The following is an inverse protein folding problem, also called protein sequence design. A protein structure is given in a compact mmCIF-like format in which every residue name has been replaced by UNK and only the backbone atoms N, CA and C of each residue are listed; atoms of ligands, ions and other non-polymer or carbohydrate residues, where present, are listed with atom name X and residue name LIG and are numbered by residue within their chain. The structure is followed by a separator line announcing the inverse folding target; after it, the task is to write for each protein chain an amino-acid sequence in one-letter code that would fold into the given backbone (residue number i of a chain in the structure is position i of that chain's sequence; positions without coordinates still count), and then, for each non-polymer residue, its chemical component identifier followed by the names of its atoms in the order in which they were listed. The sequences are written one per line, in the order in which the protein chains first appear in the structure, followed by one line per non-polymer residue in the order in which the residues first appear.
data_IF_422021550404
#
_entry.id   IF_422021550404
#
_cell.length_a   1.000
_cell.length_b   1.000
_cell.length_c   1.000
_cell.angle_alpha   90.00
_cell.angle_beta   90.00
_cell.angle_gamma   90.00
#
_symmetry.space_group_name_H-M   'P 1'
#
loop_
_entity.id
_entity.type
_entity.pdbx_description
1 polymer ?
#
# COMPACT_ATOMS: atom_id res chain seq x y z
N UNK A 1 6.73 -5.60 -3.52
CA UNK A 1 6.00 -6.20 -2.11
C UNK A 1 4.71 -6.57 -2.24
N UNK A 2 4.13 -7.81 -2.45
CA UNK A 2 2.59 -8.30 -2.01
C UNK A 2 2.62 -8.72 -0.80
N UNK A 3 1.36 -8.78 -0.28
CA UNK A 3 1.01 -9.54 0.84
C UNK A 3 1.05 -10.97 1.22
N UNK A 4 0.64 -11.67 -0.07
CA UNK A 4 -0.16 -13.24 0.10
C UNK A 4 -0.67 -13.35 1.16
N UNK A 5 -1.78 -12.86 1.41
CA UNK A 5 -2.66 -13.20 3.17
C UNK A 5 -3.66 -14.10 2.60
N UNK A 6 -4.28 -13.82 1.17
CA UNK A 6 -5.53 -14.29 0.53
C UNK A 6 -5.29 -15.92 0.02
N UNK A 7 -3.89 -15.85 -0.97
CA UNK A 7 -3.68 -16.43 -1.77
C UNK A 7 -1.98 -16.57 -1.63
N UNK A 8 -1.18 -18.12 -1.58
CA UNK A 8 0.04 -18.39 -1.28
C UNK A 8 1.04 -17.82 -2.47
N UNK A 9 0.42 -17.65 -3.45
CA UNK A 9 1.43 -17.86 -4.32
C UNK A 9 1.17 -16.57 -5.19
N UNK A 10 -0.46 -15.93 -5.26
CA UNK A 10 -1.02 -14.66 -6.06
C UNK A 10 -1.36 -13.62 -5.36
N UNK A 11 -1.89 -12.40 -6.39
CA UNK A 11 -2.51 -11.34 -5.42
C UNK A 11 -3.97 -11.65 -5.39
N UNK A 12 -4.91 -11.04 -4.82
CA UNK A 12 -6.04 -10.77 -4.57
C UNK A 12 -6.93 -9.51 -5.43
N UNK A 13 -7.40 -10.87 -6.47
CA UNK A 13 -8.37 -9.60 -7.31
C UNK A 13 -9.58 -9.05 -7.06
N UNK A 14 -9.75 -7.65 -6.88
CA UNK A 14 -10.84 -6.81 -6.20
C UNK A 14 -11.70 -6.97 -7.49
N UNK A 15 -11.29 -6.82 -8.90
CA UNK A 15 -11.61 -6.91 -10.29
C UNK A 15 -12.15 -7.82 -10.90
N UNK A 16 -11.51 -9.48 -10.63
CA UNK A 16 -12.01 -10.62 -11.30
C UNK A 16 -13.75 -10.89 -11.22
N UNK A 17 -14.27 -11.08 -12.61
CA UNK A 17 -15.68 -11.26 -12.48
C UNK A 17 -16.37 -12.32 -11.40
N UNK A 18 -17.17 -11.96 -10.94
CA UNK A 18 -18.51 -12.62 -9.77
C UNK A 18 -18.58 -14.37 -9.94
N UNK A 19 -18.57 -14.67 -9.64
CA UNK A 19 -19.18 -16.15 -9.55
C UNK A 19 -20.84 -15.88 -9.89
N UNK A 20 -20.86 -16.69 -11.31
CA UNK A 20 -22.35 -16.84 -11.36
C UNK A 20 -23.55 -16.80 -10.12
N UNK A 21 -24.75 -16.37 -10.40
CA UNK A 21 -25.33 -16.32 -9.76
C UNK A 21 -25.57 -16.01 -8.38
N UNK A 22 -24.28 -14.84 -8.18
CA UNK A 22 -23.69 -13.96 -7.15
C UNK A 22 -25.11 -12.94 -6.87
N UNK A 23 -25.78 -12.41 -7.31
CA UNK A 23 -26.88 -12.05 -7.14
C UNK A 23 -27.92 -12.79 -6.15
N UNK A 24 -28.17 -13.97 -6.66
CA UNK A 24 -29.53 -15.16 -5.87
C UNK A 24 -28.72 -15.35 -4.83
N UNK A 25 -27.12 -15.85 -4.61
CA UNK A 25 -26.72 -16.30 -3.63
C UNK A 25 -26.38 -14.58 -2.60
N UNK A 26 -26.74 -13.63 -2.75
CA UNK A 26 -26.53 -12.71 -1.78
C UNK A 26 -28.33 -12.64 -1.33
N UNK A 27 -28.93 -12.69 -2.28
CA UNK A 27 -30.24 -12.67 -1.62
C UNK A 27 -31.03 -13.55 -0.84
N UNK A 28 -30.67 -14.76 -1.18
CA UNK A 28 -30.97 -16.17 -0.75
C UNK A 28 -30.27 -16.58 0.73
N UNK A 29 -29.25 -16.10 0.48
CA UNK A 29 -28.29 -15.98 2.34
C UNK A 29 -27.78 -14.90 2.99
N UNK A 30 -29.13 -13.46 2.53
CA UNK A 30 -29.12 -12.38 3.68
C UNK A 30 -27.64 -12.16 3.44
N UNK A 31 -26.27 -12.09 2.71
CA UNK A 31 -25.60 -11.62 3.02
C UNK A 31 -24.72 -10.24 3.05
N UNK A 32 -25.84 -9.28 2.97
CA UNK A 32 -25.84 -8.07 2.92
C UNK A 32 -26.04 -7.88 4.42
N UNK A 33 -26.17 -8.02 5.34
CA UNK A 33 -26.16 -8.20 6.45
C UNK A 33 -24.90 -8.76 6.93
N UNK A 34 -24.55 -9.23 6.85
CA UNK A 34 -22.93 -10.27 6.92
C UNK A 34 -21.94 -9.07 6.46
N UNK A 35 -21.81 -9.10 5.23
CA UNK A 35 -20.80 -8.18 4.72
C UNK A 35 -20.72 -6.20 5.45
N UNK A 36 -22.29 -6.06 5.57
CA UNK A 36 -22.76 -4.54 6.70
C UNK A 36 -21.66 -4.67 8.01
N UNK A 37 -21.57 -5.94 8.53
CA UNK A 37 -21.81 -6.19 9.91
C UNK A 37 -19.88 -6.08 9.78
N UNK A 38 -19.15 -7.52 8.99
CA UNK A 38 -17.79 -7.54 8.30
C UNK A 38 -17.03 -6.10 8.24
N UNK A 39 -17.53 -5.11 7.54
CA UNK A 39 -17.39 -4.24 7.35
C UNK A 39 -17.22 -2.63 8.61
N UNK A 40 -18.10 -3.06 9.09
CA UNK A 40 -18.31 -1.93 10.67
C UNK A 40 -18.34 -0.27 9.97
N UNK A 41 -18.93 0.02 8.46
CA UNK A 41 -18.65 1.41 8.16
C UNK A 41 -17.77 1.47 7.03
N UNK A 42 -16.54 0.70 7.45
CA UNK A 42 -15.40 1.03 6.12
C UNK A 42 -15.83 0.55 4.70
N UNK A 43 -15.99 1.44 3.51
CA UNK A 43 -16.41 0.73 2.54
C UNK A 43 -15.30 0.31 1.59
N UNK A 44 -14.11 0.21 1.99
CA UNK A 44 -12.96 -0.55 1.35
C UNK A 44 -13.25 -2.14 2.66
N UNK A 45 -13.64 -2.28 3.53
CA UNK A 45 -13.49 -3.47 4.29
C UNK A 45 -15.20 -4.02 3.24
N UNK A 46 -16.25 -3.33 3.46
CA UNK A 46 -16.79 -4.13 2.60
C UNK A 46 -16.80 -4.58 1.34
N UNK A 47 -16.27 -3.79 0.46
CA UNK A 47 -15.84 -4.75 -0.58
C UNK A 47 -15.03 -5.92 -0.98
N UNK A 48 -13.78 -6.02 -0.19
CA UNK A 48 -13.27 -6.71 0.12
C UNK A 48 -13.93 -8.28 0.60
N UNK A 49 -14.73 -7.81 1.63
CA UNK A 49 -16.01 -8.99 2.32
C UNK A 49 -16.59 -9.71 1.17
N UNK A 50 -17.26 -8.60 0.39
CA UNK A 50 -18.23 -9.52 -0.47
C UNK A 50 -17.60 -10.00 -1.38
N UNK A 51 -16.57 -9.68 -1.91
CA UNK A 51 -15.75 -10.17 -2.41
C UNK A 51 -14.98 -11.54 -2.37
N UNK A 52 -14.28 -11.64 -1.22
CA UNK A 52 -13.96 -12.67 -0.47
C UNK A 52 -14.74 -13.40 0.21
N UNK A 53 -15.70 -13.20 0.38
CA UNK A 53 -17.43 -14.37 0.81
C UNK A 53 -17.63 -15.28 -0.47
N UNK A 54 -17.95 -14.12 -1.73
CA UNK A 54 -18.14 -14.94 -2.98
C UNK A 54 -17.58 -15.67 -3.66
N UNK A 55 -16.14 -15.56 -3.38
CA UNK A 55 -15.40 -16.21 -3.98
C UNK A 55 -14.37 -17.19 -3.61
N UNK A 56 -15.52 -18.67 -3.29
CA UNK A 56 -15.20 -19.63 -2.36
C UNK A 56 -14.14 -20.39 -2.79
N UNK A 57 -13.14 -20.94 -2.35
CA UNK A 57 -12.44 -21.94 -2.38
C UNK A 57 -12.63 -22.92 -2.29
N UNK A 58 -12.37 -24.14 -3.24
CA UNK A 58 -12.78 -25.35 -3.35
C UNK A 58 -11.13 -26.71 -2.55
N UNK A 59 -9.95 -26.04 -2.90
CA UNK A 59 -8.89 -26.76 -2.40
C UNK A 59 -9.01 -26.66 -1.12
N UNK A 60 -8.52 -27.97 -0.58
CA UNK A 60 -8.47 -27.89 1.00
C UNK A 60 -7.32 -27.55 1.59
N UNK A 61 -6.25 -27.08 0.42
CA UNK A 61 -4.82 -26.53 1.55
C UNK A 61 -4.97 -25.17 1.36
N UNK A 62 -5.61 -24.89 0.42
CA UNK A 62 -6.34 -23.21 -0.07
C UNK A 62 -6.99 -22.27 1.11
N UNK A 63 -8.19 -23.45 1.57
CA UNK A 63 -9.20 -22.97 2.89
C UNK A 63 -8.22 -22.74 3.95
N UNK A 64 -6.80 -23.83 4.47
CA UNK A 64 -6.66 -24.33 5.40
C UNK A 64 -5.47 -22.94 5.65
N UNK A 65 -4.52 -22.52 4.48
CA UNK A 65 -3.99 -21.43 4.23
C UNK A 65 -4.66 -20.52 5.06
N UNK A 66 -5.88 -19.81 3.86
CA UNK A 66 -6.50 -18.62 4.94
C UNK A 66 -7.12 -18.92 6.52
N UNK A 67 -7.43 -19.81 6.89
CA UNK A 67 -8.04 -20.15 8.17
C UNK A 67 -6.79 -20.28 9.32
N UNK A 68 -5.56 -20.64 8.84
CA UNK A 68 -4.15 -20.05 9.79
C UNK A 68 -3.93 -18.49 9.96
N UNK A 69 -4.28 -17.87 8.73
CA UNK A 69 -4.09 -16.76 8.64
C UNK A 69 -5.09 -15.77 9.24
N UNK A 70 -6.32 -15.80 9.39
CA UNK A 70 -7.73 -16.04 10.30
C UNK A 70 -7.24 -16.50 11.41
N UNK A 71 -6.52 -17.48 11.69
CA UNK A 71 -6.05 -17.08 13.44
C UNK A 71 -5.40 -16.86 13.80
N UNK A 72 -4.32 -16.68 13.02
CA UNK A 72 -3.35 -15.26 13.69
C UNK A 72 -4.26 -14.19 13.84
N UNK A 73 -4.85 -13.25 13.13
CA UNK A 73 -5.80 -12.57 13.06
C UNK A 73 -6.87 -12.27 14.06
N UNK A 74 -7.61 -13.57 14.62
CA UNK A 74 -8.14 -13.37 16.19
C UNK A 74 -7.15 -14.04 16.88
N UNK A 75 -6.37 -14.15 17.03
CA UNK A 75 -4.87 -14.41 18.62
C UNK A 75 -4.47 -13.00 18.70
N UNK A 76 -4.66 -11.80 17.73
CA UNK A 76 -3.34 -10.76 17.28
C UNK A 76 -4.65 -9.40 17.01
N UNK A 77 -5.21 -9.48 17.37
CA UNK A 77 -6.73 -8.47 16.55
C UNK A 77 -6.30 -6.71 16.72
N UNK A 78 -5.46 -6.52 17.83
CA UNK A 78 -5.00 -5.39 17.82
C UNK A 78 -3.99 -4.80 16.95
N UNK A 79 -2.75 -5.99 16.87
CA UNK A 79 -1.94 -5.68 15.89
C UNK A 79 -2.78 -5.80 14.16
N UNK A 80 -3.00 -6.25 13.87
CA UNK A 80 -3.70 -6.48 12.85
C UNK A 80 -4.63 -5.06 12.67
N UNK A 81 -5.57 -5.00 13.74
CA UNK A 81 -5.82 -3.35 13.44
C UNK A 81 -4.96 -2.37 13.49
N UNK A 82 -4.28 -2.60 14.10
CA UNK A 82 -2.77 -1.12 14.00
C UNK A 82 -2.29 -1.17 12.64
N UNK A 83 -2.12 -2.26 12.24
CA UNK A 83 -1.20 -2.05 10.84
C UNK A 83 -2.49 -1.93 9.83
N UNK A 84 -3.47 -1.89 10.06
CA UNK A 84 -4.53 -1.88 8.75
C UNK A 84 -4.70 0.20 9.18
N UNK A 85 -4.62 0.82 10.17
CA UNK A 85 -4.89 1.78 10.75
C UNK A 85 -3.84 2.54 9.90
N UNK A 86 -2.54 1.88 10.06
CA UNK A 86 -1.43 2.66 9.55
C UNK A 86 -1.43 3.19 8.13
N UNK A 87 -1.81 1.70 7.05
CA UNK A 87 -1.54 1.35 5.97
C UNK A 87 -3.34 2.64 5.75
N UNK A 88 -4.47 2.76 6.21
CA UNK A 88 -5.52 3.36 5.64
C UNK A 88 -5.12 5.30 6.23
N UNK A 89 -4.50 5.43 7.37
CA UNK A 89 -3.84 6.92 7.51
C UNK A 89 -3.12 7.51 6.56
N UNK A 90 -2.68 6.55 5.40
CA UNK A 90 -1.48 7.06 4.22
C UNK A 90 -2.61 7.17 3.24
N UNK A 91 -3.28 6.49 2.98
CA UNK A 91 -4.40 7.09 2.32
C UNK A 91 -5.35 7.81 2.09
N UNK A 92 -5.72 8.52 3.61
CA UNK A 92 -6.39 9.71 3.33
C UNK A 92 -5.73 10.34 3.52
N UNK A 93 -4.14 10.64 4.08
CA UNK A 93 -3.40 12.32 4.05
C UNK A 93 -2.97 12.39 2.79
N UNK A 94 -3.02 11.10 1.96
CA UNK A 94 -2.55 10.99 0.35
C UNK A 94 -3.87 11.97 -0.19
N UNK A 95 -5.08 11.37 -0.47
CA UNK A 95 -6.34 12.05 -0.95
C UNK A 95 -6.22 13.62 -0.35
N UNK A 96 -5.84 14.48 0.99
CA UNK A 96 -6.24 15.63 1.28
C UNK A 96 -4.79 16.00 0.71
N UNK A 97 -3.84 15.69 0.37
CA UNK A 97 -2.41 16.58 -0.66
C UNK A 97 -3.13 16.56 -1.68
N UNK A 98 -3.74 16.19 -2.33
CA UNK A 98 -4.52 15.88 -3.66
C UNK A 98 -5.78 17.12 -4.01
N UNK A 99 -6.37 17.38 -2.72
CA UNK A 99 -7.69 17.77 -2.72
C UNK A 99 -7.26 19.37 -1.97
N UNK A 100 -5.52 19.57 -1.80
CA UNK A 100 -5.56 21.15 -1.51
C UNK A 100 -4.63 21.77 -2.62
N UNK A 101 -5.54 22.30 -3.26
CA UNK A 101 -4.96 23.48 -4.41
C UNK A 101 -3.96 22.55 -6.01
N UNK A 102 -4.17 21.19 -5.86
CA UNK A 102 -3.52 20.74 -6.72
C UNK A 102 -3.92 21.59 -8.54
N UNK A 103 -3.31 22.43 -8.72
CA UNK A 103 -3.07 22.13 -10.64
C UNK A 103 -1.57 22.01 -11.03
N UNK A 104 -2.22 21.12 -12.41
CA UNK A 104 -0.83 20.88 -12.62
C UNK A 104 0.36 21.56 -13.38
N UNK A 105 0.14 23.00 -13.03
CA UNK A 105 0.49 24.19 -14.44
C UNK A 105 1.83 24.79 -14.01
N UNK A 106 2.99 23.74 -13.58
CA UNK A 106 4.02 24.49 -13.75
C UNK A 106 5.13 22.86 -12.64
N UNK A 107 6.33 22.70 -13.47
CA UNK A 107 6.69 21.39 -13.32
C UNK A 107 7.45 21.30 -11.32
N UNK A 108 8.13 22.67 -10.86
CA UNK A 108 8.21 22.66 -9.52
C UNK A 108 7.16 22.00 -8.81
N UNK A 109 6.22 23.03 -8.89
CA UNK A 109 4.86 22.17 -7.91
C UNK A 109 4.68 20.64 -8.13
N UNK A 110 4.92 20.15 -9.87
CA UNK A 110 4.59 18.44 -9.27
C UNK A 110 5.78 17.88 -8.84
N UNK A 111 7.35 18.20 -8.84
CA UNK A 111 8.29 17.73 -8.00
C UNK A 111 8.19 17.65 -6.90
N UNK A 112 7.67 19.19 -6.14
CA UNK A 112 7.85 18.83 -4.48
C UNK A 112 6.42 18.31 -4.12
N UNK A 113 5.08 18.26 -4.59
CA UNK A 113 4.08 17.18 -4.12
C UNK A 113 4.35 15.77 -4.21
N UNK A 114 5.41 15.35 -5.48
CA UNK A 114 5.85 13.84 -5.46
C UNK A 114 6.63 13.55 -4.53
N UNK A 115 7.53 14.46 -4.27
CA UNK A 115 8.30 13.89 -2.79
C UNK A 115 7.48 14.07 -2.10
N UNK A 116 6.53 14.83 -1.24
CA UNK A 116 5.77 14.70 -0.82
C UNK A 116 5.05 13.58 -0.13
N UNK A 117 4.19 13.25 -1.26
CA UNK A 117 3.95 12.17 -1.22
C UNK A 117 4.55 10.71 -0.97
N UNK A 118 5.74 10.99 -1.49
CA UNK A 118 6.86 9.93 -1.06
C UNK A 118 7.29 9.74 -0.05
N UNK A 119 7.73 10.57 0.54
CA UNK A 119 7.76 11.25 2.37
C UNK A 119 7.17 10.53 2.86
N UNK A 120 5.81 10.44 3.03
CA UNK A 120 4.80 10.16 3.40
C UNK A 120 4.28 8.63 3.76
N UNK A 121 4.77 8.24 2.06
CA UNK A 121 4.51 6.59 1.98
C UNK A 121 5.84 5.78 2.13
N UNK A 122 7.27 7.05 2.25
CA UNK A 122 8.10 5.79 3.43
C UNK A 122 7.98 5.55 4.65
N UNK A 123 7.64 7.00 5.43
CA UNK A 123 6.96 6.96 6.96
C UNK A 123 5.77 5.50 7.19
N UNK A 124 5.19 5.40 6.10
CA UNK A 124 3.94 4.05 6.30
C UNK A 124 4.92 3.43 6.42
N UNK A 125 5.24 3.04 5.40
CA UNK A 125 6.70 1.84 5.13
C UNK A 125 7.15 1.26 6.44
N UNK A 126 7.96 2.44 6.63
CA UNK A 126 8.90 2.50 8.25
C UNK A 126 7.72 1.75 9.46
N UNK A 127 6.72 2.48 9.42
CA UNK A 127 5.75 2.03 10.86
C UNK A 127 5.29 0.34 10.62
N UNK A 128 5.05 -0.13 9.44
CA UNK A 128 4.58 -1.28 8.64
C UNK A 128 5.70 -2.39 9.16
N UNK A 129 7.03 -1.95 9.03
CA UNK A 129 8.19 -2.90 9.15
C UNK A 129 8.86 -2.94 10.75
N UNK A 130 8.59 -1.53 11.21
CA UNK A 130 8.54 -1.51 13.41
C UNK A 130 7.78 -2.71 13.54
N UNK A 131 6.52 -2.55 13.19
CA UNK A 131 5.20 -3.17 13.34
C UNK A 131 5.53 -4.85 13.45
N UNK A 132 6.22 -5.25 11.91
CA UNK A 132 6.53 -6.46 11.82
C UNK A 132 7.60 -7.41 12.18
N UNK A 133 8.64 -5.87 12.61
CA UNK A 133 9.97 -6.54 13.70
C UNK A 133 9.13 -6.53 14.85
N UNK A 134 8.39 -5.82 15.73
CA UNK A 134 8.29 -6.05 17.32
C UNK A 134 7.18 -7.18 17.81
N UNK A 135 6.65 -7.83 16.51
CA UNK A 135 5.66 -8.42 16.85
C UNK A 135 5.60 -9.72 15.92
N UNK A 136 6.14 -9.41 14.85
CA UNK A 136 6.16 -10.58 13.79
C UNK A 136 6.35 -12.13 14.77
N UNK A 137 7.78 -12.30 15.62
CA UNK A 137 7.82 -13.51 16.64
C UNK A 137 6.65 -14.14 16.68
N UNK A 138 5.22 -12.96 16.80
CA UNK A 138 4.21 -13.94 17.65
C UNK A 138 2.92 -14.50 16.43
N UNK A 139 3.54 -14.23 15.25
CA UNK A 139 2.29 -15.01 14.27
C UNK A 139 2.97 -16.24 13.76
N UNK A 140 2.28 -17.46 13.53
CA UNK A 140 2.50 -18.45 13.13
C UNK A 140 2.33 -18.90 11.99
N UNK A 141 1.19 -18.35 11.30
CA UNK A 141 1.09 -18.70 9.97
C UNK A 141 1.75 -18.34 8.75
N UNK A 142 1.91 -19.22 7.50
CA UNK A 142 2.97 -18.89 6.84
C UNK A 142 2.70 -17.81 6.21
N UNK A 143 1.85 -17.17 5.97
CA UNK A 143 1.45 -15.78 5.23
C UNK A 143 1.72 -14.32 5.53
N UNK A 144 1.34 -14.02 7.19
CA UNK A 144 2.05 -13.36 8.29
C UNK A 144 3.92 -13.73 8.38
N UNK A 145 4.12 -15.19 8.46
CA UNK A 145 5.80 -14.64 8.26
C UNK A 145 6.36 -14.62 7.23
N UNK A 146 5.85 -15.07 5.90
CA UNK A 146 6.10 -14.56 4.73
C UNK A 146 5.97 -12.75 4.74
N UNK A 147 5.05 -12.18 4.76
CA UNK A 147 4.73 -10.47 4.77
C UNK A 147 5.71 -10.09 6.16
N UNK A 148 6.10 -10.70 6.95
CA UNK A 148 6.99 -9.59 7.56
C UNK A 148 8.37 -9.73 7.43
N UNK A 149 8.82 -11.26 7.00
CA UNK A 149 10.12 -11.52 5.94
C UNK A 149 10.32 -10.31 4.99
N UNK A 150 9.27 -10.06 4.34
CA UNK A 150 9.51 -9.35 2.94
C UNK A 150 9.55 -7.83 3.55
N UNK A 151 8.76 -7.72 4.26
CA UNK A 151 8.38 -6.66 4.83
C UNK A 151 10.44 -5.53 5.73
N UNK A 152 11.07 -6.79 6.32
CA UNK A 152 12.14 -6.67 6.94
C UNK A 152 13.50 -6.91 5.92
N UNK A 153 12.95 -7.50 4.48
CA UNK A 153 14.13 -7.90 4.11
C UNK A 153 13.78 -6.64 2.46
N UNK A 154 13.11 -6.31 2.16
CA UNK A 154 12.74 -5.02 1.15
C UNK A 154 12.56 -3.54 1.72
N UNK A 155 12.68 -3.67 2.86
CA UNK A 155 12.96 -1.97 3.58
C UNK A 155 13.76 -1.66 4.76
N UNK A 156 14.61 -2.73 4.97
CA UNK A 156 16.40 -2.65 5.51
C UNK A 156 16.84 -1.04 5.37
N UNK A 157 17.29 -0.68 6.15
CA UNK A 157 17.98 0.41 6.84
C UNK A 157 18.88 0.99 5.80
N UNK A 158 19.33 0.30 5.20
CA UNK A 158 20.25 0.74 3.88
C UNK A 158 19.57 1.36 2.40
N UNK A 159 18.13 0.25 2.32
CA UNK A 159 17.64 0.80 1.29
C UNK A 159 16.85 2.16 1.65
N UNK A 160 16.36 2.34 2.82
CA UNK A 160 15.66 3.31 3.49
C UNK A 160 15.94 4.63 3.54
N UNK A 161 17.69 4.41 4.23
CA UNK A 161 18.45 6.08 3.86
C UNK A 161 19.07 6.01 2.18
N UNK A 162 18.98 5.08 1.38
CA UNK A 162 18.81 5.68 0.25
C UNK A 162 17.69 6.42 -0.38
N UNK A 163 16.30 5.96 -0.13
CA UNK A 163 14.97 6.84 -0.14
C UNK A 163 14.94 7.38 -0.06
N UNK A 164 15.70 8.16 1.38
CA UNK A 164 15.25 9.56 2.10
C UNK A 164 16.90 10.68 1.71
N UNK A 165 17.93 9.69 0.87
CA UNK A 165 19.01 10.81 0.90
C UNK A 165 18.29 11.54 -0.93
N UNK A 166 17.51 10.80 -1.50
CA UNK A 166 17.11 11.32 -2.74
C UNK A 166 15.85 11.86 -2.65
N UNK A 167 14.91 11.54 -1.79
CA UNK A 167 14.12 12.90 -1.27
C UNK A 167 14.68 13.77 -0.84
N UNK A 168 15.83 14.43 -0.13
CA UNK A 168 16.01 15.40 0.49
C UNK A 168 16.59 15.94 -0.62
N UNK A 169 17.14 15.25 -1.60
CA UNK A 169 17.90 15.86 -2.78
C UNK A 169 17.20 16.49 -3.91
N UNK A 170 15.91 16.02 -3.90
CA UNK A 170 15.13 16.08 -4.96
C UNK A 170 14.00 17.42 -4.18
N UNK A 171 14.74 17.91 -3.10
CA UNK A 171 13.85 19.11 -2.48
C UNK A 171 14.78 20.41 -2.92
N UNK A 172 16.03 19.73 -3.30
CA UNK A 172 17.20 21.41 -4.08
C UNK A 172 16.77 22.00 -2.89
N UNK A 173 17.53 21.94 -1.94
CA UNK A 173 18.02 23.32 -0.46
C UNK A 173 18.64 23.91 -1.06
N UNK A 174 19.32 23.78 -1.90
CA UNK A 174 20.62 24.88 -2.40
C UNK A 174 20.02 25.20 -3.86
N UNK A 175 19.14 24.58 -4.24
CA UNK A 175 19.05 24.66 -6.24
C UNK A 175 19.53 23.93 -6.51
N UNK A 176 19.48 24.05 -8.09
CA UNK A 176 20.15 23.07 -8.94
C UNK A 176 20.88 24.19 -10.02
N UNK A 177 22.07 23.84 -9.90
CA UNK A 177 22.77 23.99 -11.26
C UNK A 177 22.71 23.92 -12.38
N UNK A 178 22.36 24.78 -13.15
CA UNK A 178 22.04 24.45 -14.50
C UNK A 178 22.84 25.28 -15.70
N UNK A 179 23.93 24.27 -16.33
CA UNK A 179 24.94 24.88 -17.46
C UNK A 179 24.07 24.89 -18.86
N UNK A 180 24.10 25.49 -19.51
CA UNK A 180 23.76 25.24 -21.08
C UNK A 180 24.94 26.01 -21.88
N UNK A 181 24.95 25.33 -23.10
CA UNK A 181 25.85 26.65 -24.51
C UNK A 181 25.16 26.78 -24.79
N UNK A 182 26.23 27.76 -25.58
CA UNK A 182 25.47 28.95 -26.65
C UNK A 182 25.38 28.76 -27.87
N UNK A 183 23.93 28.27 -28.57
CA UNK A 183 24.04 27.85 -29.37
C UNK A 183 23.56 29.24 -30.52
N UNK A 184 23.10 28.96 -31.81
CA UNK A 184 22.87 29.94 -32.73
C UNK A 184 21.88 31.16 -32.15
N UNK A 185 22.33 32.58 -32.60
CA UNK A 185 21.80 33.88 -32.10
C UNK A 185 21.81 33.76 -30.62
N UNK A 186 23.06 33.19 -30.00
CA UNK A 186 23.27 33.68 -28.34
C UNK A 186 21.96 32.55 -27.53
N UNK A 187 21.27 31.33 -28.09
CA UNK A 187 20.22 31.01 -27.60
C UNK A 187 21.13 29.49 -26.33
N UNK A 188 20.38 29.67 -25.71
CA UNK A 188 20.87 28.03 -24.96
C UNK A 188 20.61 27.00 -25.60
N UNK A 189 21.51 26.40 -25.74
CA UNK A 189 21.49 24.68 -26.22
C UNK A 189 22.06 23.53 -25.38
N UNK A 190 21.74 22.78 -25.31
CA UNK A 190 22.61 21.37 -24.87
C UNK A 190 22.10 21.84 -22.64
N UNK A 191 21.18 22.21 -22.18
CA UNK A 191 20.96 22.21 -20.64
C UNK A 191 21.60 20.87 -20.17
N UNK A 192 22.29 21.30 -19.32
CA UNK A 192 22.27 19.85 -18.16
C UNK A 192 22.26 20.54 -16.80
N UNK A 193 21.29 19.46 -16.27
CA UNK A 193 21.30 19.55 -14.64
C UNK A 193 22.58 19.45 -13.61
N UNK A 194 22.63 20.10 -12.84
CA UNK A 194 24.28 19.43 -12.02
C UNK A 194 23.80 19.11 -10.50
N UNK A 195 23.36 18.51 -10.17
CA UNK A 195 22.82 17.65 -8.58
C UNK A 195 23.91 16.89 -7.93
#
# INVERSE_FOLDING_TARGET
MKAYLMYRDRDFDLKAAGPPLEAALTQDLELNTLFAAMAAGDAFLLEVSRKAVLTSLAEPEAILYRQHILADCLHHPDIVRQMYAVTVEAFERRKGLWTWGWTPRYPEGLLHHSVEVLRLLVGVLRKLRRLAEQHGARFRSEGFTTLFRMLARELDDDYLGIVEDHLRRLTYPGGVLMSAELGKGNKGTNYVLRA
#
